data_IF_158741641318
#
_entry.id   IF_158741641318
#
_cell.length_a   1.000
_cell.length_b   1.000
_cell.length_c   1.000
_cell.angle_alpha   90.00
_cell.angle_beta   90.00
_cell.angle_gamma   90.00
#
_symmetry.space_group_name_H-M   'P 1'
#
loop_
_entity.id
_entity.type
_entity.pdbx_description
1 polymer ?
#
# COMPACT_ATOMS: atom_id res chain seq x y z
N UNK A 1 -8.97 18.19 -14.91
CA UNK A 1 -7.95 18.01 -14.64
C UNK A 1 -7.72 18.85 -13.21
N UNK A 2 -7.80 18.22 -12.36
CA UNK A 2 -7.07 19.03 -11.15
C UNK A 2 -5.86 19.38 -10.63
N UNK A 3 -5.66 20.61 -10.82
CA UNK A 3 -4.20 21.47 -10.66
C UNK A 3 -3.21 20.80 -10.19
N UNK A 4 -3.10 20.23 -9.19
CA UNK A 4 -2.09 18.83 -8.42
C UNK A 4 -1.89 17.94 -9.18
N UNK A 5 -3.10 17.29 -9.96
CA UNK A 5 -2.45 15.97 -10.65
C UNK A 5 -2.09 16.21 -11.81
N UNK A 6 -1.56 17.79 -12.09
CA UNK A 6 -1.01 17.97 -13.54
C UNK A 6 0.45 17.63 -12.94
N UNK A 7 0.51 18.65 -12.01
CA UNK A 7 1.87 18.60 -11.55
C UNK A 7 2.54 17.16 -11.22
N UNK A 8 1.48 16.55 -10.36
CA UNK A 8 2.34 14.92 -10.49
C UNK A 8 2.47 14.07 -11.88
N UNK A 9 1.69 14.20 -12.87
CA UNK A 9 2.10 13.89 -14.32
C UNK A 9 2.77 14.40 -15.27
N UNK A 10 3.57 15.65 -14.68
CA UNK A 10 4.01 16.53 -15.82
C UNK A 10 5.34 15.38 -15.51
N UNK A 11 5.86 15.36 -16.42
CA UNK A 11 7.49 15.02 -16.86
C UNK A 11 8.28 15.83 -17.33
N UNK A 12 9.85 16.02 -17.13
CA UNK A 12 10.88 17.05 -17.38
C UNK A 12 11.82 16.43 -18.17
N UNK A 13 11.68 15.40 -18.15
CA UNK A 13 13.14 14.49 -19.09
C UNK A 13 12.28 13.23 -20.02
N UNK A 14 13.12 12.77 -20.33
CA UNK A 14 12.70 11.42 -21.05
C UNK A 14 11.67 10.46 -20.22
N UNK A 15 10.79 10.16 -20.87
CA UNK A 15 9.97 8.88 -20.20
C UNK A 15 10.70 7.59 -19.24
N UNK A 16 11.48 7.39 -20.29
CA UNK A 16 12.35 6.38 -19.43
C UNK A 16 13.10 6.92 -18.40
N UNK A 17 14.12 7.73 -18.70
CA UNK A 17 14.26 8.37 -17.41
C UNK A 17 13.50 8.35 -16.46
N UNK A 18 12.78 8.83 -16.06
CA UNK A 18 11.33 9.56 -15.47
C UNK A 18 11.13 8.10 -14.63
N UNK A 19 10.92 6.91 -15.31
CA UNK A 19 10.35 5.66 -14.89
C UNK A 19 11.34 5.21 -14.25
N UNK A 20 12.83 5.59 -14.80
CA UNK A 20 13.99 4.81 -13.89
C UNK A 20 14.23 5.78 -12.39
N UNK A 21 14.17 6.83 -12.43
CA UNK A 21 14.37 7.47 -11.40
C UNK A 21 13.88 7.77 -10.57
N UNK A 22 12.00 7.52 -10.69
CA UNK A 22 10.73 8.30 -9.69
C UNK A 22 10.44 6.39 -9.32
N UNK A 23 10.96 5.16 -9.71
CA UNK A 23 10.59 4.43 -9.58
C UNK A 23 11.68 3.54 -8.26
N UNK A 24 12.76 3.77 -8.75
CA UNK A 24 14.38 3.68 -7.70
C UNK A 24 13.94 4.76 -6.44
N UNK A 25 14.02 6.08 -6.52
CA UNK A 25 13.59 6.60 -5.54
C UNK A 25 12.87 6.55 -4.62
N UNK A 26 11.13 6.35 -5.32
CA UNK A 26 10.24 5.76 -4.39
C UNK A 26 10.49 4.33 -3.53
N UNK A 27 11.23 3.41 -3.97
CA UNK A 27 11.05 2.12 -3.25
C UNK A 27 12.13 2.65 -2.49
N UNK A 28 13.18 3.08 -2.80
CA UNK A 28 14.63 3.37 -1.57
C UNK A 28 13.58 4.50 -0.52
N UNK A 29 13.05 5.52 -0.65
CA UNK A 29 12.72 6.43 0.36
C UNK A 29 11.45 5.51 1.05
N UNK A 30 10.56 4.70 0.55
CA UNK A 30 9.88 3.81 1.20
C UNK A 30 10.64 2.74 2.12
N UNK A 31 11.67 2.26 1.76
CA UNK A 31 12.18 1.30 2.53
C UNK A 31 13.50 2.07 3.53
N UNK A 32 14.02 3.49 3.05
CA UNK A 32 14.31 4.16 4.13
C UNK A 32 13.44 4.32 5.41
N UNK A 33 12.36 5.24 4.71
CA UNK A 33 11.18 5.91 5.74
C UNK A 33 11.26 4.63 6.88
N UNK A 34 10.74 3.24 6.16
CA UNK A 34 10.39 1.90 6.89
C UNK A 34 11.59 1.72 7.97
N UNK A 35 12.64 1.67 7.56
CA UNK A 35 13.79 1.88 8.61
C UNK A 35 13.94 2.91 9.83
N UNK A 36 14.04 3.96 9.28
CA UNK A 36 13.79 5.07 10.14
C UNK A 36 12.93 5.24 11.08
N UNK A 37 11.81 4.76 10.50
CA UNK A 37 10.43 5.01 10.95
C UNK A 37 10.57 4.14 12.30
N UNK A 38 10.96 2.88 12.02
CA UNK A 38 11.00 1.87 13.28
C UNK A 38 12.16 2.35 14.50
N UNK A 39 13.39 2.54 14.38
CA UNK A 39 14.17 3.73 15.31
C UNK A 39 13.81 4.59 15.69
N UNK A 40 13.01 5.57 15.23
CA UNK A 40 12.37 6.69 16.09
C UNK A 40 11.38 5.98 17.13
N UNK A 41 10.58 5.61 16.88
CA UNK A 41 9.31 4.85 17.80
C UNK A 41 10.05 4.64 18.69
N UNK A 42 11.24 3.62 18.57
CA UNK A 42 12.25 2.76 19.72
C UNK A 42 12.77 3.89 20.85
N UNK A 43 12.70 5.03 19.97
CA UNK A 43 13.59 6.06 20.85
C UNK A 43 12.29 7.33 21.72
N UNK A 44 11.60 7.19 20.64
CA UNK A 44 10.10 8.08 21.80
C UNK A 44 9.36 7.09 21.94
N UNK A 45 8.98 6.47 21.91
CA UNK A 45 7.71 5.98 22.66
C UNK A 45 8.58 4.68 23.83
N UNK A 46 10.13 4.56 23.51
CA UNK A 46 10.39 3.21 24.25
C UNK A 46 10.49 1.77 23.97
N UNK A 47 11.54 1.14 24.32
CA UNK A 47 11.64 -0.43 24.28
C UNK A 47 10.51 -1.16 23.96
N UNK A 48 9.47 -1.22 24.91
CA UNK A 48 8.08 -2.13 25.21
C UNK A 48 7.08 -1.71 23.65
N UNK A 49 6.94 -0.36 23.46
CA UNK A 49 6.00 0.04 22.38
C UNK A 49 6.53 0.26 21.17
N UNK A 50 8.35 -0.06 21.39
CA UNK A 50 8.98 0.31 20.29
C UNK A 50 8.99 -1.45 19.53
N UNK A 51 9.23 -2.35 20.53
CA UNK A 51 9.27 -3.53 19.72
C UNK A 51 7.66 -4.28 19.55
N UNK A 52 6.44 -3.72 20.55
CA UNK A 52 5.17 -3.73 19.71
C UNK A 52 5.30 -3.23 18.11
N UNK A 53 5.38 -1.94 17.84
CA UNK A 53 5.87 -1.14 16.62
C UNK A 53 6.20 -2.25 15.71
N UNK A 54 7.11 -2.69 15.85
CA UNK A 54 8.47 -3.49 14.80
C UNK A 54 8.22 -4.95 14.69
N UNK A 55 7.53 -5.50 15.61
CA UNK A 55 6.65 -6.53 15.29
C UNK A 55 5.28 -6.43 14.57
N UNK A 56 4.55 -5.39 14.69
CA UNK A 56 3.66 -5.61 13.89
C UNK A 56 3.70 -5.21 12.93
N UNK A 57 4.82 -4.20 12.48
CA UNK A 57 4.75 -3.52 10.87
C UNK A 57 5.67 -4.17 10.23
N UNK A 58 6.70 -4.74 10.60
CA UNK A 58 7.45 -5.49 9.92
C UNK A 58 7.65 -6.87 9.96
N UNK A 59 6.98 -7.62 10.93
CA UNK A 59 6.41 -8.99 10.85
C UNK A 59 5.20 -9.21 10.63
N UNK A 60 3.76 -9.42 11.17
CA UNK A 60 2.18 -9.52 11.01
C UNK A 60 2.17 -8.85 10.09
N UNK A 61 2.33 -7.16 9.78
CA UNK A 61 1.65 -6.69 8.68
C UNK A 61 2.77 -7.04 7.79
N UNK A 62 4.01 -6.99 7.77
CA UNK A 62 4.45 -7.73 5.88
C UNK A 62 3.99 -8.89 5.74
N UNK A 63 3.40 -10.28 6.72
CA UNK A 63 2.57 -11.29 6.42
C UNK A 63 1.73 -10.94 5.33
N UNK A 64 0.83 -9.54 6.14
CA UNK A 64 -0.42 -9.40 5.89
C UNK A 64 -0.57 -9.23 4.40
N UNK A 65 0.46 -8.16 4.63
CA UNK A 65 0.66 -7.27 3.18
C UNK A 65 1.30 -8.16 1.74
N UNK A 66 1.47 -9.60 1.81
CA UNK A 66 2.14 -10.57 1.10
C UNK A 66 0.72 -11.32 0.99
N UNK A 67 -0.21 -11.50 1.88
CA UNK A 67 -1.60 -12.23 1.29
C UNK A 67 -2.15 -11.05 0.92
N UNK A 68 -2.36 -10.00 1.15
CA UNK A 68 -3.02 -8.73 0.69
C UNK A 68 -2.51 -8.23 -1.22
N UNK A 69 -1.45 -8.47 -1.74
CA UNK A 69 -0.20 -8.60 -2.64
C UNK A 69 -0.79 -9.59 -3.77
N UNK A 70 -0.77 -10.59 -2.95
CA UNK A 70 -1.28 -12.24 -3.97
C UNK A 70 -0.33 -12.69 -4.88
N UNK A 71 0.78 -11.92 -5.27
CA UNK A 71 1.80 -12.13 -6.18
C UNK A 71 1.07 -12.08 -7.80
N UNK A 72 -0.33 -11.31 -7.61
CA UNK A 72 -1.06 -10.76 -8.76
C UNK A 72 -0.27 -9.57 -9.65
N UNK A 73 0.54 -9.14 -9.41
CA UNK A 73 1.19 -7.74 -10.25
C UNK A 73 1.65 -8.44 -11.32
N UNK A 74 2.43 -9.54 -11.35
CA UNK A 74 3.07 -9.83 -12.39
C UNK A 74 2.32 -10.12 -13.94
N UNK A 75 0.93 -10.61 -13.24
CA UNK A 75 0.04 -10.68 -14.24
C UNK A 75 -0.54 -9.81 -14.65
N UNK A 76 -0.58 -8.81 -13.92
CA UNK A 76 -1.19 -7.26 -14.27
C UNK A 76 -0.08 -6.80 -15.48
N UNK A 77 0.80 -6.92 -14.52
CA UNK A 77 1.67 -6.00 -15.99
C UNK A 77 2.33 -6.45 -16.99
N UNK A 78 2.31 -7.68 -17.21
CA UNK A 78 2.57 -8.36 -18.18
C UNK A 78 1.56 -8.88 -19.60
N UNK A 79 0.06 -8.25 -19.09
CA UNK A 79 -0.99 -8.59 -19.63
C UNK A 79 -1.31 -7.33 -20.53
N UNK A 80 -0.72 -7.31 -21.55
CA UNK A 80 -0.59 -6.65 -23.11
C UNK A 80 -1.74 -6.95 -23.84
N UNK A 81 -2.18 -7.89 -23.91
CA UNK A 81 -3.12 -8.38 -24.35
C UNK A 81 -4.98 -8.00 -24.13
N UNK A 82 -4.98 -7.62 -22.74
CA UNK A 82 -6.03 -6.69 -22.26
C UNK A 82 -6.65 -7.72 -22.04
N UNK A 83 -6.20 -8.97 -21.78
CA UNK A 83 -7.08 -10.12 -21.26
C UNK A 83 -8.23 -10.05 -20.04
N UNK A 84 -7.25 -9.56 -18.92
CA UNK A 84 -8.23 -9.04 -18.01
C UNK A 84 -8.51 -7.41 -17.56
N UNK A 85 -9.71 -7.12 -17.16
CA UNK A 85 -9.49 -5.48 -17.16
C UNK A 85 -9.36 -4.92 -15.60
N UNK A 86 -8.56 -3.90 -15.85
CA UNK A 86 -8.78 -3.10 -14.12
C UNK A 86 -9.59 -3.33 -13.67
N UNK A 87 -10.76 -4.03 -13.73
CA UNK A 87 -12.26 -3.74 -12.91
C UNK A 87 -12.19 -5.52 -12.21
N UNK A 88 -11.43 -6.66 -12.87
CA UNK A 88 -11.25 -7.23 -12.83
C UNK A 88 -10.03 -7.99 -11.16
N UNK A 89 -8.66 -7.19 -11.90
CA UNK A 89 -8.00 -6.83 -10.92
C UNK A 89 -7.98 -6.37 -9.66
N UNK A 90 -8.87 -5.61 -9.49
CA UNK A 90 -9.30 -4.54 -8.56
C UNK A 90 -9.85 -5.53 -7.97
N UNK A 91 -11.11 -6.13 -8.39
CA UNK A 91 -11.92 -6.82 -7.75
C UNK A 91 -11.85 -7.99 -6.79
N UNK A 92 -10.38 -8.68 -8.06
CA UNK A 92 -9.42 -9.66 -6.73
C UNK A 92 -8.80 -9.36 -5.71
N UNK A 93 -8.47 -7.21 -5.82
CA UNK A 93 -8.05 -6.92 -4.68
C UNK A 93 -8.26 -6.28 -3.64
N UNK A 94 -9.78 -6.54 -3.97
CA UNK A 94 -10.30 -6.51 -2.60
C UNK A 94 -10.55 -7.60 -2.29
N UNK A 95 -11.22 -8.76 -2.61
CA UNK A 95 -11.00 -10.14 -1.69
C UNK A 95 -9.77 -10.53 -1.34
N UNK A 96 -8.54 -10.46 -1.87
CA UNK A 96 -7.50 -10.59 -1.01
C UNK A 96 -6.89 -10.07 0.11
N UNK A 97 -7.50 -8.46 0.09
CA UNK A 97 -6.83 -7.76 1.25
C UNK A 97 -8.52 -7.71 2.09
N UNK A 98 -9.41 -8.22 1.76
CA UNK A 98 -10.55 -8.57 2.99
C UNK A 98 -9.94 -10.12 3.62
N UNK A 99 -9.72 -10.73 2.61
CA UNK A 99 -9.08 -12.54 3.39
C UNK A 99 -7.47 -12.37 4.07
N UNK A 100 -7.01 -10.88 4.16
CA UNK A 100 -5.87 -10.53 4.64
C UNK A 100 -6.14 -10.04 6.66
N UNK A 101 -7.04 -8.97 5.71
CA UNK A 101 -7.49 -8.78 7.63
C UNK A 101 -8.19 -9.27 8.05
N UNK A 102 -9.41 -10.81 7.75
CA UNK A 102 -9.39 -11.50 8.10
C UNK A 102 -8.62 -12.34 9.13
N UNK A 103 -7.51 -12.95 7.89
CA UNK A 103 -6.48 -13.65 8.87
C UNK A 103 -5.88 -12.83 9.64
N UNK A 104 -5.50 -11.46 9.40
CA UNK A 104 -4.81 -11.12 10.84
C UNK A 104 -5.47 -11.11 12.19
N UNK A 105 -6.95 -10.91 12.25
CA UNK A 105 -7.57 -10.56 13.08
C UNK A 105 -7.95 -11.77 13.89
N UNK A 106 -7.83 -12.87 12.94
CA UNK A 106 -8.12 -14.54 13.44
C UNK A 106 -6.48 -14.83 14.14
N UNK A 107 -5.72 -14.25 13.85
CA UNK A 107 -4.09 -14.63 14.29
C UNK A 107 -4.06 -14.16 15.73
N UNK A 108 -4.45 -12.73 15.49
CA UNK A 108 -4.56 -11.54 16.95
C UNK A 108 -5.63 -12.08 17.73
N UNK A 109 -6.75 -12.53 17.49
CA UNK A 109 -7.92 -13.63 18.53
C UNK A 109 -6.84 -14.90 19.08
N UNK A 110 -6.33 -15.96 17.99
CA UNK A 110 -5.65 -16.77 18.58
C UNK A 110 -4.34 -16.87 19.71
N UNK A 111 -3.96 -15.58 19.47
CA UNK A 111 -2.57 -15.63 20.28
C UNK A 111 -3.13 -14.67 21.97
N UNK A 112 -4.08 -14.28 21.89
CA UNK A 112 -4.48 -13.87 23.32
C UNK A 112 -3.70 -12.93 23.85
N UNK A 113 -3.48 -11.54 22.69
CA UNK A 113 -2.86 -10.74 23.28
C UNK A 113 -3.72 -9.69 23.85
N UNK A 114 -2.73 -9.08 24.99
CA UNK A 114 -3.65 -7.70 25.73
C UNK A 114 -4.17 -6.97 24.76
N UNK A 115 -5.78 -6.74 25.25
CA UNK A 115 -6.47 -5.72 24.05
C UNK A 115 -5.83 -4.58 23.68
N UNK A 116 -5.13 -3.90 23.95
CA UNK A 116 -4.20 -2.60 23.58
C UNK A 116 -2.90 -2.82 22.95
N UNK A 117 -2.38 -3.87 23.15
CA UNK A 117 -1.37 -5.08 21.97
C UNK A 117 -1.57 -5.35 20.72
N UNK A 118 -3.23 -5.42 21.06
CA UNK A 118 -3.53 -6.52 20.11
C UNK A 118 -4.08 -4.83 18.95
N UNK A 119 -4.83 -4.25 19.75
CA UNK A 119 -4.95 -3.24 18.57
C UNK A 119 -4.04 -2.56 17.78
N UNK A 120 -3.03 -2.19 18.54
CA UNK A 120 -2.03 -1.29 17.44
C UNK A 120 -1.44 -2.30 16.73
N UNK A 121 -0.89 -3.68 16.47
CA UNK A 121 -0.57 -4.41 15.87
C UNK A 121 -1.78 -4.47 14.89
N UNK A 122 -3.17 -4.87 15.09
CA UNK A 122 -4.17 -4.98 14.14
C UNK A 122 -4.14 -3.57 12.98
N UNK A 123 -3.77 -1.84 13.92
CA UNK A 123 -3.59 -1.08 13.06
C UNK A 123 -2.62 -1.01 11.99
N UNK A 124 -1.32 -1.77 12.23
CA UNK A 124 -0.39 -1.96 11.52
C UNK A 124 -0.49 -2.51 10.52
N UNK A 125 -1.48 -3.79 10.95
CA UNK A 125 -1.95 -4.87 9.98
C UNK A 125 -2.64 -3.41 8.45
N UNK A 126 -3.83 -3.18 9.02
CA UNK A 126 -4.60 -2.15 7.87
C UNK A 126 -3.48 -1.27 7.47
N UNK A 127 -2.81 -0.62 8.22
CA UNK A 127 -2.11 0.30 7.33
C UNK A 127 -1.03 -0.85 6.16
N UNK A 128 -0.42 -1.90 6.33
CA UNK A 128 -0.11 -2.90 5.15
C UNK A 128 -0.69 -3.40 4.20
N UNK A 129 -1.98 -3.62 4.58
CA UNK A 129 -2.75 -4.06 3.58
C UNK A 129 -3.53 -2.89 2.79
N UNK A 130 -3.89 -2.06 3.03
CA UNK A 130 -3.81 -0.58 2.51
C UNK A 130 -2.93 -0.53 1.74
N UNK A 131 -1.61 -0.70 2.14
CA UNK A 131 -0.82 -0.79 0.82
C UNK A 131 -0.21 -1.65 -0.19
N UNK A 132 -0.73 -3.01 0.30
CA UNK A 132 -0.92 -3.80 -0.55
C UNK A 132 -2.52 -3.69 -1.59
N UNK A 133 -2.63 -2.87 -0.85
CA UNK A 133 -4.08 -2.60 -2.32
C UNK A 133 -3.64 -1.40 -2.73
N UNK A 134 -2.90 -0.52 -2.62
CA UNK A 134 -2.58 0.70 -3.62
C UNK A 134 -1.54 -0.03 -4.77
N UNK A 135 -1.09 -1.00 -4.36
CA UNK A 135 -0.26 -1.55 -5.67
C UNK A 135 -1.14 -2.23 -6.23
N UNK A 136 -2.45 -2.18 -7.01
CA UNK A 136 -3.53 -2.62 -7.76
C UNK A 136 -3.74 -1.22 -8.69
N UNK A 137 -3.39 -0.11 -8.32
CA UNK A 137 -3.19 1.16 -9.22
C UNK A 137 -1.75 1.36 -9.98
N UNK A 138 -0.35 0.98 -8.50
CA UNK A 138 0.69 1.20 -9.29
C UNK A 138 0.77 0.11 -10.36
N UNK A 139 0.09 -1.14 -10.05
CA UNK A 139 0.45 -2.20 -11.45
C UNK A 139 -0.27 -1.20 -12.78
N UNK A 140 -1.80 -0.53 -12.65
CA UNK A 140 -1.86 -0.47 -13.96
C UNK A 140 -0.92 0.93 -14.07
N UNK A 141 -0.66 1.72 -13.17
CA UNK A 141 0.55 2.86 -13.98
C UNK A 141 1.35 2.23 -14.74
N UNK A 142 2.17 0.96 -14.25
CA UNK A 142 3.26 0.40 -14.82
C UNK A 142 2.87 -0.21 -16.05
N UNK A 143 1.96 -0.64 -16.06
CA UNK A 143 0.62 -1.29 -17.59
C UNK A 143 0.31 -0.27 -18.64
N UNK A 144 0.31 1.06 -18.05
CA UNK A 144 0.52 1.53 -18.92
C UNK A 144 1.27 2.83 -19.24
N UNK A 145 2.66 2.04 -19.19
CA UNK A 145 4.06 3.04 -19.49
C UNK A 145 4.45 3.61 -18.42
N UNK A 146 3.76 3.89 -17.61
CA UNK A 146 3.77 5.37 -16.60
C UNK A 146 4.28 4.74 -15.02
N UNK A 147 5.54 3.80 -15.18
CA UNK A 147 6.14 3.47 -13.54
C UNK A 147 6.72 4.78 -12.82
N UNK A 148 6.97 5.86 -13.25
CA UNK A 148 7.36 7.07 -12.88
C UNK A 148 6.04 7.51 -11.65
N UNK A 149 5.10 7.33 -12.09
CA UNK A 149 3.57 7.69 -11.32
C UNK A 149 3.56 6.82 -10.07
N UNK A 150 3.74 5.34 -10.17
CA UNK A 150 4.31 4.26 -9.00
C UNK A 150 4.91 4.91 -8.03
N UNK A 151 6.44 5.57 -8.44
CA UNK A 151 7.15 6.04 -7.53
C UNK A 151 7.00 7.08 -6.88
N UNK A 152 6.65 8.32 -7.90
CA UNK A 152 5.68 9.45 -7.04
C UNK A 152 4.72 9.09 -6.20
N UNK A 153 3.72 8.56 -6.26
CA UNK A 153 2.79 8.55 -5.14
C UNK A 153 2.83 7.32 -4.13
N UNK A 154 4.26 6.30 -4.17
CA UNK A 154 4.49 5.73 -3.29
C UNK A 154 5.76 6.56 -2.53
N UNK A 155 6.16 7.53 -2.76
CA UNK A 155 6.97 8.70 -2.28
C UNK A 155 5.80 9.71 -1.36
N UNK A 156 5.10 10.27 -2.00
CA UNK A 156 3.96 11.16 -1.64
C UNK A 156 3.30 10.66 -0.30
N UNK A 157 2.62 9.40 -0.73
CA UNK A 157 1.85 8.72 0.42
C UNK A 157 2.69 8.28 1.69
N UNK A 158 3.79 7.83 1.54
CA UNK A 158 4.93 7.64 2.61
C UNK A 158 4.91 8.67 3.28
N UNK A 159 5.49 9.97 2.31
CA UNK A 159 5.76 11.08 3.42
C UNK A 159 4.32 11.75 4.22
N UNK A 160 2.98 10.96 3.61
CA UNK A 160 1.93 12.05 4.09
C UNK A 160 1.66 11.01 5.13
N UNK A 161 1.69 9.89 5.24
CA UNK A 161 1.15 8.84 6.37
C UNK A 161 2.36 8.81 7.49
N UNK A 162 3.93 8.48 7.27
CA UNK A 162 4.66 8.85 8.05
C UNK A 162 4.89 10.31 8.71
N UNK A 163 4.46 11.32 8.23
CA UNK A 163 4.75 12.50 8.76
C UNK A 163 3.52 12.77 9.81
N UNK A 164 2.18 12.37 9.41
CA UNK A 164 1.19 12.36 10.36
C UNK A 164 1.46 11.68 11.71
N UNK A 165 1.75 10.40 11.20
CA UNK A 165 2.40 9.51 12.20
C UNK A 165 3.70 9.71 13.58
N UNK A 166 4.35 10.44 13.04
CA UNK A 166 5.50 11.29 13.75
C UNK A 166 4.98 12.56 14.90
N UNK A 167 4.17 13.55 13.49
CA UNK A 167 3.55 14.42 14.27
C UNK A 167 2.87 13.87 15.37
N UNK A 168 1.63 12.86 14.95
CA UNK A 168 1.15 12.63 16.16
C UNK A 168 1.83 12.16 17.56
N UNK A 169 2.82 10.88 17.42
CA UNK A 169 3.70 10.10 18.47
C UNK A 169 4.37 11.29 19.03
N UNK A 170 4.90 12.68 18.25
CA UNK A 170 6.09 13.58 19.02
C UNK A 170 4.91 14.36 20.05
N UNK A 171 3.25 14.36 19.21
CA UNK A 171 2.59 15.30 20.54
C UNK A 171 2.51 14.97 21.62
N UNK A 172 2.80 13.27 21.81
CA UNK A 172 2.48 13.03 23.43
C UNK A 172 1.23 11.93 23.18
N UNK A 173 0.35 11.64 21.86
CA UNK A 173 -1.16 11.20 21.92
C UNK A 173 -0.56 9.81 21.67
N UNK A 174 0.47 8.84 22.22
CA UNK A 174 0.86 7.79 22.15
C UNK A 174 0.64 6.94 20.76
N UNK A 175 1.15 5.85 21.28
CA UNK A 175 1.25 5.40 19.83
C UNK A 175 0.15 4.33 19.24
N UNK A 176 -0.99 4.19 19.79
CA UNK A 176 -2.33 3.69 19.20
C UNK A 176 -2.81 4.91 18.64
N UNK A 177 -2.94 6.17 18.80
CA UNK A 177 -3.30 7.30 17.91
C UNK A 177 -2.11 8.01 17.05
N UNK A 178 -1.16 7.29 17.23
CA UNK A 178 -0.06 7.53 15.91
C UNK A 178 -0.28 6.64 14.76
N UNK A 179 -0.35 5.38 15.20
CA UNK A 179 -0.93 3.94 14.53
C UNK A 179 -2.39 4.47 13.82
N UNK A 180 -3.35 4.80 14.29
CA UNK A 180 -4.76 5.25 13.73
C UNK A 180 -4.06 6.35 12.66
N UNK A 181 -3.93 7.35 13.28
CA UNK A 181 -3.28 8.70 12.37
C UNK A 181 -2.58 8.09 10.93
N UNK A 182 -1.71 7.25 11.41
CA UNK A 182 -0.99 6.70 9.79
C UNK A 182 -1.81 5.69 9.18
N UNK A 183 -2.72 5.42 9.51
CA UNK A 183 -3.80 4.62 8.51
C UNK A 183 -4.78 5.69 8.04
N UNK A 184 -5.05 6.47 8.77
CA UNK A 184 -5.90 8.18 7.74
C UNK A 184 -4.73 8.49 6.88
N UNK A 185 -4.10 8.52 7.12
CA UNK A 185 -2.63 9.29 6.06
C UNK A 185 -2.66 8.19 5.44
N UNK A 186 -2.64 7.05 5.24
CA UNK A 186 -2.07 6.04 4.28
C UNK A 186 -3.35 6.11 3.18
N UNK A 187 -5.09 5.84 3.65
CA UNK A 187 -6.12 5.90 2.97
C UNK A 187 -6.33 7.24 1.74
N UNK A 188 -6.17 8.55 2.83
CA UNK A 188 -6.18 9.64 2.24
C UNK A 188 -4.93 9.69 0.90
N UNK A 189 -3.58 9.02 1.54
CA UNK A 189 -2.49 9.04 0.09
C UNK A 189 -2.86 7.68 -0.70
N UNK A 190 -3.66 6.73 -0.62
CA UNK A 190 -4.03 6.25 -1.83
C UNK A 190 -5.19 7.15 -2.83
N UNK A 191 -6.21 7.62 -1.74
CA UNK A 191 -7.47 8.46 -2.75
C UNK A 191 -6.71 9.36 -3.58
N UNK A 192 -5.55 10.58 -2.71
CA UNK A 192 -5.06 11.26 -3.43
C UNK A 192 -4.18 11.10 -4.46
N UNK A 193 -3.39 9.88 -4.15
CA UNK A 193 -1.68 10.21 -5.34
C UNK A 193 -1.61 8.69 -6.44
N UNK A 194 -3.52 7.47 -6.01
CA UNK A 194 -3.64 6.63 -6.55
C UNK A 194 -4.23 6.73 -7.61
N UNK A 195 -5.85 6.94 -6.68
CA UNK A 195 -6.97 6.10 -7.06
C UNK A 195 -7.47 7.96 -8.18
N UNK A 196 -7.44 8.95 -8.24
CA UNK A 196 -7.43 10.43 -8.44
C UNK A 196 -6.48 10.62 -9.35
N UNK A 197 -5.31 10.03 -9.37
CA UNK A 197 -4.23 10.18 -10.35
C UNK A 197 -4.55 8.91 -11.76
N UNK A 198 -5.07 7.77 -11.19
CA UNK A 198 -5.22 6.88 -12.32
C UNK A 198 -6.83 7.74 -12.84
N UNK A 199 -7.05 7.79 -12.61
CA UNK A 199 -9.10 8.58 -13.02
C UNK A 199 -8.52 9.42 -14.06
N UNK A 200 -7.41 10.34 -13.83
CA UNK A 200 -7.33 11.15 -15.16
C UNK A 200 -6.67 10.18 -16.18
N UNK A 201 -6.06 9.43 -16.52
CA UNK A 201 -5.49 8.49 -17.41
C UNK A 201 -6.87 7.55 -18.04
N UNK A 202 -7.10 8.37 -19.24
CA UNK A 202 -7.92 7.78 -20.03
C UNK A 202 -8.44 6.86 -20.69
N UNK A 203 -7.70 5.69 -19.86
CA UNK A 203 -7.29 4.69 -20.74
C UNK A 203 -7.89 2.84 -20.02
N UNK A 204 -8.83 3.32 -18.33
CA UNK A 204 -8.91 2.42 -17.57
C UNK A 204 -10.32 1.81 -17.78
N UNK A 205 -10.62 0.47 -17.69
CA UNK A 205 -11.59 -0.34 -17.96
C UNK A 205 -11.98 -0.55 -16.50
N UNK A 206 -12.84 -0.20 -16.05
CA UNK A 206 -13.24 -0.71 -14.71
C UNK A 206 -14.44 -1.52 -14.51
N UNK A 207 -14.91 -2.00 -16.22
CA UNK A 207 -15.56 -3.30 -16.58
C UNK A 207 -15.30 -4.78 -15.83
N UNK A 208 -15.70 -5.10 -15.27
CA UNK A 208 -15.89 -6.63 -14.32
C UNK A 208 -16.74 -7.31 -14.69
N UNK A 209 -15.81 -8.76 -14.90
CA UNK A 209 -17.01 -10.35 -14.58
C UNK A 209 -16.28 -10.93 -13.86
N UNK A 210 -17.49 -11.80 -12.77
CA UNK A 210 -17.53 -12.56 -11.98
C UNK A 210 -16.60 -13.70 -12.80
N UNK A 211 -16.70 -14.18 -13.84
CA UNK A 211 -16.02 -15.15 -14.52
C UNK A 211 -14.47 -15.17 -15.07
N UNK A 212 -14.44 -14.28 -14.65
CA UNK A 212 -12.87 -13.74 -14.91
C UNK A 212 -12.59 -13.46 -13.96
N UNK A 213 -13.08 -12.61 -13.13
CA UNK A 213 -12.59 -12.66 -11.54
C UNK A 213 -11.88 -14.20 -10.55
N UNK A 214 -13.26 -15.27 -10.98
CA UNK A 214 -12.36 -16.52 -10.80
C UNK A 214 -11.42 -17.13 -11.31
N UNK A 215 -11.22 -17.14 -12.58
CA UNK A 215 -10.11 -17.48 -13.73
C UNK A 215 -8.76 -16.66 -12.97
N UNK A 216 -9.04 -15.52 -12.71
CA UNK A 216 -8.08 -14.60 -12.60
C UNK A 216 -7.32 -14.84 -11.01
N UNK A 217 -8.12 -15.82 -10.38
CA UNK A 217 -7.39 -15.70 -9.02
C UNK A 217 -7.06 -17.24 -8.89
N UNK A 218 -7.70 -18.44 -9.67
CA UNK A 218 -7.51 -19.55 -10.17
C UNK A 218 -5.74 -19.40 -10.63
N UNK A 219 -5.35 -18.67 -11.18
CA UNK A 219 -3.89 -18.45 -12.10
C UNK A 219 -3.41 -18.04 -11.10
N UNK A 220 -3.71 -16.90 -10.38
CA UNK A 220 -2.26 -16.79 -9.51
C UNK A 220 -2.05 -17.52 -8.18
N UNK A 221 -3.41 -18.90 -7.70
CA UNK A 221 -2.62 -19.52 -7.35
C UNK A 221 -1.42 -20.36 -7.09
N UNK A 222 -1.54 -20.69 -8.72
CA UNK A 222 -0.75 -21.32 -9.57
C UNK A 222 0.88 -20.96 -9.47
N UNK A 223 0.74 -19.47 -9.12
CA UNK A 223 2.13 -18.78 -8.86
C UNK A 223 2.84 -18.50 -7.47
N UNK A 224 1.81 -18.87 -6.29
CA UNK A 224 2.17 -18.84 -5.18
C UNK A 224 2.56 -19.88 -5.02
#
# INVERSE_FOLDING_TARGET
>A
MKHWTHLLMKTGMSLEKENMIWNMTGSFFYAFASMVLSFLVLRIAGEEQGGIFSFGFSTVGQQMFLLAYFGIRPFHITDGTNQYRFGDYLHHRYVTCAMALLLGAGYLACIGYSWQKAQIIFLLIVYKVIDGFADVYESEFQRQGCLYLTGRSNTFRTILSVGIFLATLVSGAGLFAACAAAVLGQIAGVVLFDIVVLRELKRVDYGWSAKQGVSLTASSILLF
#
